data_IF_538513181455
#
_entry.id   IF_538513181455
#
_cell.length_a   1.000
_cell.length_b   1.000
_cell.length_c   1.000
_cell.angle_alpha   90.00
_cell.angle_beta   90.00
_cell.angle_gamma   90.00
#
_symmetry.space_group_name_H-M   'P 1'
#
loop_
_entity.id
_entity.type
_entity.pdbx_description
1 polymer ?
#
# COMPACT_ATOMS: atom_id res chain seq x y z
N UNK A 1 33.90 11.57 2.90
CA UNK A 1 33.09 10.08 2.86
C UNK A 1 31.51 10.14 1.89
N UNK A 2 31.14 9.63 0.88
CA UNK A 2 30.42 9.79 0.25
C UNK A 2 29.15 9.34 1.38
N UNK A 3 27.97 9.69 1.14
CA UNK A 3 27.48 9.69 1.88
C UNK A 3 26.45 8.16 1.49
N UNK A 4 26.30 7.34 1.87
CA UNK A 4 26.18 6.12 1.65
C UNK A 4 24.13 5.99 1.77
N UNK A 5 23.55 7.06 1.58
CA UNK A 5 22.20 7.09 1.34
C UNK A 5 21.88 6.17 0.29
N UNK A 6 21.47 4.91 0.97
CA UNK A 6 20.53 4.22 -0.26
C UNK A 6 18.88 4.72 0.21
N UNK A 7 18.42 5.42 -1.19
CA UNK A 7 16.93 5.75 -1.24
C UNK A 7 16.17 4.18 -0.85
N UNK A 8 15.27 4.77 0.31
CA UNK A 8 14.53 3.69 0.44
C UNK A 8 13.97 2.57 -0.29
N UNK A 9 14.30 0.89 0.00
CA UNK A 9 14.08 0.38 -0.68
C UNK A 9 13.66 0.44 -1.98
N UNK A 10 14.02 -0.37 -3.11
CA UNK A 10 13.14 0.29 -4.29
C UNK A 10 12.41 -0.77 -4.28
N UNK A 11 12.38 -2.07 -3.64
CA UNK A 11 11.48 -3.09 -3.95
C UNK A 11 10.92 -3.15 -2.73
N UNK A 12 9.63 -2.04 -2.38
CA UNK A 12 9.11 -2.12 -1.04
C UNK A 12 7.91 -2.67 -1.55
N UNK A 13 7.68 -3.91 0.04
CA UNK A 13 6.35 -4.92 -0.17
C UNK A 13 4.92 -4.33 0.04
N UNK A 14 4.14 -4.12 -1.07
CA UNK A 14 3.26 -3.60 -1.23
C UNK A 14 2.17 -4.65 -0.67
N UNK A 15 1.24 -4.38 0.34
CA UNK A 15 0.39 -5.36 0.94
C UNK A 15 -0.95 -5.21 -0.27
N UNK A 16 -1.29 -6.57 -0.69
CA UNK A 16 -2.53 -6.60 -1.89
C UNK A 16 -3.84 -6.44 -1.04
N UNK A 17 -4.86 -6.43 -1.38
CA UNK A 17 -6.19 -6.21 -0.45
C UNK A 17 -6.42 -7.92 -0.43
N UNK A 18 -6.52 -8.95 -1.18
CA UNK A 18 -5.98 -10.43 -1.28
C UNK A 18 -5.42 -10.92 0.16
N UNK A 19 -4.53 -10.34 0.48
CA UNK A 19 -3.77 -10.80 1.35
C UNK A 19 -4.33 -10.40 2.67
N UNK A 20 -4.88 -9.12 2.76
CA UNK A 20 -5.28 -8.35 3.95
C UNK A 20 -6.65 -9.17 4.06
N UNK A 21 -7.16 -9.38 3.16
CA UNK A 21 -8.93 -10.71 3.09
C UNK A 21 -8.55 -11.89 3.89
N UNK A 22 -7.38 -12.37 3.52
CA UNK A 22 -6.93 -13.51 4.11
C UNK A 22 -6.18 -13.84 5.26
N UNK A 23 -5.56 -12.44 5.45
CA UNK A 23 -4.97 -12.21 7.07
C UNK A 23 -6.48 -11.80 7.91
N UNK A 24 -7.03 -11.76 7.45
CA UNK A 24 -8.78 -11.34 8.75
C UNK A 24 -9.17 -12.27 8.85
N UNK A 25 -9.99 -12.85 7.67
CA UNK A 25 -9.92 -14.85 8.04
C UNK A 25 -9.71 -15.52 9.00
N UNK A 26 -8.08 -15.50 9.13
CA UNK A 26 -6.97 -16.41 10.00
C UNK A 26 -7.63 -15.77 11.36
N UNK A 27 -7.25 -14.09 11.19
CA UNK A 27 -8.01 -14.12 12.51
C UNK A 27 -9.17 -13.70 13.04
N UNK A 28 -10.46 -14.49 12.29
CA UNK A 28 -11.53 -14.84 12.85
C UNK A 28 -11.55 -16.12 13.06
N UNK A 29 -10.74 -16.76 12.40
CA UNK A 29 -10.54 -18.52 13.29
C UNK A 29 -9.83 -18.16 14.61
N UNK A 30 -9.30 -17.26 14.89
CA UNK A 30 -8.81 -17.33 16.47
C UNK A 30 -7.14 -17.16 16.33
N UNK A 31 -6.75 -16.79 15.07
CA UNK A 31 -5.70 -16.56 15.10
C UNK A 31 -4.99 -15.20 15.22
N UNK A 32 -3.66 -15.35 15.89
CA UNK A 32 -3.05 -13.86 16.20
C UNK A 32 -2.46 -13.10 14.77
N UNK A 33 -2.74 -11.46 15.08
CA UNK A 33 -2.21 -10.70 14.05
C UNK A 33 -1.06 -10.99 13.35
N UNK A 34 -0.04 -11.27 14.06
CA UNK A 34 1.38 -11.79 14.13
C UNK A 34 1.42 -12.97 13.37
N UNK A 35 1.14 -14.31 13.87
CA UNK A 35 0.63 -15.53 13.08
C UNK A 35 0.09 -15.29 11.57
N UNK A 36 -1.42 -14.80 11.66
CA UNK A 36 -1.88 -14.47 10.44
C UNK A 36 -1.03 -13.75 9.52
N UNK A 37 -0.29 -12.76 9.86
CA UNK A 37 0.70 -11.81 8.72
C UNK A 37 2.15 -12.61 8.44
N UNK A 38 2.56 -13.57 9.39
CA UNK A 38 3.60 -14.03 8.65
C UNK A 38 3.40 -15.83 7.56
N UNK A 39 1.76 -16.40 7.77
CA UNK A 39 1.46 -17.13 7.13
C UNK A 39 1.10 -16.36 5.77
N UNK A 40 0.27 -15.06 5.69
CA UNK A 40 -0.04 -14.46 4.04
C UNK A 40 1.05 -13.90 3.58
N UNK A 41 1.86 -13.23 4.59
CA UNK A 41 2.63 -12.46 3.84
C UNK A 41 3.52 -12.01 4.14
N UNK A 42 4.44 -10.88 4.20
CA UNK A 42 5.75 -10.23 4.76
C UNK A 42 5.09 -9.58 6.56
N UNK A 43 5.55 -10.06 7.16
CA UNK A 43 4.81 -10.26 8.69
C UNK A 43 4.71 -8.59 9.56
N UNK A 44 5.78 -7.70 9.02
CA UNK A 44 6.00 -6.49 9.68
C UNK A 44 4.82 -5.72 9.33
N UNK A 45 4.99 -6.08 7.70
CA UNK A 45 3.81 -5.18 6.85
C UNK A 45 2.46 -5.60 6.78
N UNK A 46 2.43 -6.45 6.51
CA UNK A 46 1.14 -7.24 6.90
C UNK A 46 0.10 -6.65 8.49
N UNK A 47 0.76 -7.18 9.27
CA UNK A 47 0.42 -6.76 10.56
C UNK A 47 0.49 -5.50 10.87
N UNK A 48 1.11 -4.69 10.47
CA UNK A 48 0.55 -3.05 10.45
C UNK A 48 -0.30 -2.65 9.71
N UNK A 49 -0.80 -3.09 8.54
CA UNK A 49 -1.97 -3.05 8.08
C UNK A 49 -3.15 -3.36 8.56
N UNK A 50 -3.15 -4.95 9.23
CA UNK A 50 -4.16 -5.53 9.74
C UNK A 50 -4.70 -5.06 11.23
N UNK A 51 -3.69 -3.73 11.76
CA UNK A 51 -3.40 -3.41 13.59
C UNK A 51 -4.57 -2.12 12.96
N UNK A 52 -4.25 -1.52 11.85
CA UNK A 52 -4.80 -0.23 11.39
C UNK A 52 -6.00 -0.67 11.06
N UNK A 53 -7.24 -1.05 11.29
CA UNK A 53 -8.35 -1.72 10.85
C UNK A 53 -8.79 -0.52 10.08
N UNK A 54 -8.42 0.42 9.28
CA UNK A 54 -8.59 1.88 8.19
C UNK A 54 -7.58 1.80 7.57
N UNK A 55 -7.57 1.47 5.99
CA UNK A 55 -6.21 2.45 5.13
C UNK A 55 -7.20 3.96 5.69
N UNK A 56 -6.39 4.81 5.40
CA UNK A 56 -6.31 6.14 5.82
C UNK A 56 -7.99 6.73 4.69
N UNK A 57 -8.73 6.94 5.10
CA UNK A 57 -10.06 7.10 4.00
C UNK A 57 -9.64 8.70 3.49
N UNK A 58 -8.80 9.17 4.18
CA UNK A 58 -8.47 10.64 3.95
C UNK A 58 -7.40 11.21 3.91
N UNK A 59 -6.53 12.13 3.32
CA UNK A 59 -5.40 12.05 3.22
C UNK A 59 -5.70 13.49 4.06
N UNK A 60 -6.51 13.76 5.05
CA UNK A 60 -6.54 14.90 5.64
C UNK A 60 -6.93 16.32 4.70
N UNK A 61 -5.73 17.20 4.66
CA UNK A 61 -6.18 18.13 3.18
C UNK A 61 -5.65 18.48 2.16
N UNK A 62 -4.95 17.22 1.93
CA UNK A 62 -4.93 16.59 0.69
C UNK A 62 -6.01 16.90 -0.16
N UNK A 63 -6.16 17.45 -1.24
CA UNK A 63 -7.03 17.51 -2.63
C UNK A 63 -6.07 16.97 -3.94
N UNK A 64 -7.08 16.01 -4.47
CA UNK A 64 -6.13 16.16 -5.99
C UNK A 64 -6.40 17.51 -6.44
N UNK A 65 -5.08 17.61 -6.76
CA UNK A 65 -4.79 19.02 -7.97
C UNK A 65 -5.60 19.15 -9.14
N UNK A 66 -5.82 17.71 -10.01
CA UNK A 66 -6.60 17.30 -11.36
C UNK A 66 -7.45 16.52 -10.56
N UNK A 67 -8.63 16.96 -11.67
CA UNK A 67 -9.53 14.99 -11.77
C UNK A 67 -9.39 14.81 -12.69
N UNK A 68 -10.22 13.64 -12.58
CA UNK A 68 -9.87 12.00 -13.42
C UNK A 68 -9.62 12.50 -14.53
N UNK A 69 -10.41 13.51 -15.35
CA UNK A 69 -10.21 13.80 -16.81
C UNK A 69 -9.39 14.61 -17.08
N UNK A 70 -8.86 15.62 -16.33
CA UNK A 70 -7.41 15.95 -16.56
C UNK A 70 -6.46 15.32 -16.66
N UNK A 71 -6.04 14.38 -15.42
CA UNK A 71 -5.19 13.21 -15.81
C UNK A 71 -5.08 12.46 -16.78
N UNK A 72 -6.72 12.18 -17.54
CA UNK A 72 -6.48 10.92 -18.30
C UNK A 72 -6.18 11.98 -20.08
N UNK A 73 -6.72 13.42 -19.65
CA UNK A 73 -5.78 14.12 -21.02
C UNK A 73 -4.46 14.49 -21.00
N UNK A 74 -3.62 14.65 -19.11
CA UNK A 74 -2.42 14.52 -19.88
C UNK A 74 -1.98 13.25 -20.03
N UNK A 75 -2.39 11.94 -19.72
CA UNK A 75 -1.81 11.05 -19.99
C UNK A 75 -1.81 10.52 -21.32
N UNK A 76 -3.27 10.77 -22.20
CA UNK A 76 -3.12 10.98 -23.81
C UNK A 76 -2.28 11.38 -24.44
N UNK A 77 -1.55 13.16 -24.08
CA UNK A 77 -1.23 14.00 -24.44
C UNK A 77 0.82 13.49 -24.46
N UNK A 78 1.05 12.88 -23.51
CA UNK A 78 2.24 12.14 -22.61
C UNK A 78 2.29 10.87 -24.38
N UNK A 79 1.31 10.06 -23.93
CA UNK A 79 1.00 8.91 -25.14
C UNK A 79 1.39 9.55 -26.57
N UNK A 80 0.35 10.58 -27.41
CA UNK A 80 1.10 10.51 -28.57
C UNK A 80 2.11 12.19 -28.58
N UNK A 81 2.42 12.22 -27.78
CA UNK A 81 4.29 13.32 -27.58
C UNK A 81 5.10 12.22 -27.76
N UNK A 82 5.18 10.55 -27.91
CA UNK A 82 6.43 9.45 -27.90
C UNK A 82 5.68 9.34 -29.16
#
# INVERSE_FOLDING_TARGET
MPRNYQRKAPNRYVVTDEQLEAGKLLIVEGATKRKAASQVGKENTLRKSLKLGKKAESMGRYFSTFTKAQEEEIYQYIKTSY
#
